data_IF_774101496987
#
_entry.id   IF_774101496987
#
_cell.length_a   1.000
_cell.length_b   1.000
_cell.length_c   1.000
_cell.angle_alpha   90.00
_cell.angle_beta   90.00
_cell.angle_gamma   90.00
#
_symmetry.space_group_name_H-M   'P 1'
#
loop_
_entity.id
_entity.type
_entity.pdbx_description
1 polymer ?
#
# COMPACT_ATOMS: atom_id res chain seq x y z
N UNK A 1 -6.15 -2.16 20.81
CA UNK A 1 -5.79 -3.47 19.69
C UNK A 1 -4.75 -2.78 18.87
N UNK A 2 -3.60 -3.17 19.34
CA UNK A 2 -2.52 -2.57 17.78
C UNK A 2 -2.93 -3.99 16.36
N UNK A 3 -2.92 -3.13 15.64
CA UNK A 3 -3.09 -3.90 13.80
C UNK A 3 -1.26 -4.73 13.66
N UNK A 4 -0.62 -4.19 14.27
CA UNK A 4 0.65 -4.99 14.52
C UNK A 4 0.66 -5.99 13.83
N UNK A 5 0.14 -7.35 14.81
CA UNK A 5 0.17 -8.86 14.69
C UNK A 5 -0.63 -9.43 13.52
N UNK A 6 -1.55 -8.38 12.47
CA UNK A 6 -2.42 -9.33 11.30
C UNK A 6 -1.34 -8.87 10.61
N UNK A 7 -0.45 -7.53 10.54
CA UNK A 7 -0.27 -6.62 9.49
C UNK A 7 0.84 -7.42 9.28
N UNK A 8 1.73 -8.33 10.16
CA UNK A 8 2.72 -9.01 10.49
C UNK A 8 2.44 -10.63 9.92
N UNK A 9 1.15 -11.16 10.41
CA UNK A 9 0.64 -12.12 9.64
C UNK A 9 0.50 -12.19 8.36
N UNK A 10 -0.17 -10.94 7.68
CA UNK A 10 -0.36 -10.71 6.02
C UNK A 10 0.80 -10.99 5.42
N UNK A 11 1.51 -9.90 6.23
CA UNK A 11 3.10 -9.98 5.51
C UNK A 11 3.61 -11.03 5.07
N UNK A 12 3.89 -12.30 6.22
CA UNK A 12 4.25 -13.00 6.32
C UNK A 12 3.36 -13.92 5.21
N UNK A 13 2.35 -14.34 5.35
CA UNK A 13 1.79 -14.99 3.98
C UNK A 13 1.96 -14.50 2.51
N UNK A 14 2.21 -13.02 2.51
CA UNK A 14 2.47 -12.40 1.39
C UNK A 14 4.00 -12.95 0.98
N UNK A 15 4.88 -13.24 1.53
CA UNK A 15 6.22 -12.99 1.00
C UNK A 15 5.82 -15.12 0.51
N UNK A 16 5.03 -15.34 1.87
CA UNK A 16 5.31 -16.86 1.13
C UNK A 16 4.44 -17.45 -0.17
N UNK A 17 3.45 -16.64 -0.44
CA UNK A 17 2.66 -16.44 -1.89
C UNK A 17 3.82 -16.19 -2.82
N UNK A 18 4.56 -14.97 -2.59
CA UNK A 18 5.48 -14.80 -3.52
C UNK A 18 6.53 -15.29 -3.79
N UNK A 19 7.04 -16.26 -3.32
CA UNK A 19 8.27 -17.02 -2.64
C UNK A 19 7.71 -18.49 -4.06
N UNK A 20 6.21 -18.77 -3.94
CA UNK A 20 6.16 -19.97 -4.63
C UNK A 20 5.34 -19.46 -5.89
N UNK A 21 5.56 -17.70 -6.56
CA UNK A 21 4.38 -17.47 -7.15
C UNK A 21 5.98 -17.95 -8.59
N UNK A 22 5.49 -18.58 -9.80
CA UNK A 22 6.10 -18.43 -11.05
C UNK A 22 5.97 -17.38 -11.62
N UNK A 23 7.03 -16.83 -12.03
CA UNK A 23 6.85 -15.79 -12.92
C UNK A 23 7.80 -16.02 -14.06
N UNK A 24 8.11 -17.09 -14.08
CA UNK A 24 9.16 -17.55 -15.72
C UNK A 24 8.00 -17.54 -17.02
N UNK A 25 8.24 -16.90 -17.61
CA UNK A 25 7.43 -16.24 -18.80
C UNK A 25 6.43 -15.26 -18.98
N UNK A 26 6.25 -14.49 -17.77
CA UNK A 26 5.57 -12.92 -17.86
C UNK A 26 6.45 -12.34 -18.03
N UNK A 27 6.65 -11.21 -18.85
CA UNK A 27 7.47 -10.09 -19.44
C UNK A 27 6.65 -9.13 -18.62
N UNK A 28 7.66 -8.59 -17.99
CA UNK A 28 7.05 -7.62 -16.62
C UNK A 28 6.77 -6.51 -17.18
N UNK A 29 5.10 -6.33 -17.59
CA UNK A 29 4.67 -4.95 -17.73
C UNK A 29 5.22 -4.07 -17.24
N UNK A 30 5.96 -2.92 -17.64
CA UNK A 30 6.23 -1.67 -16.77
C UNK A 30 4.99 -0.89 -16.35
N UNK A 31 5.08 -0.84 -14.94
CA UNK A 31 4.11 -0.08 -14.38
C UNK A 31 4.59 1.50 -14.78
N UNK A 32 3.92 2.54 -15.67
CA UNK A 32 3.98 3.42 -15.82
C UNK A 32 3.08 4.34 -15.63
N UNK A 33 3.40 4.73 -14.52
CA UNK A 33 1.68 5.95 -13.78
C UNK A 33 2.34 7.21 -15.09
N UNK A 34 1.43 8.18 -15.57
CA UNK A 34 1.50 9.03 -16.39
C UNK A 34 2.53 10.41 -15.60
N UNK A 35 3.53 10.33 -16.30
CA UNK A 35 4.60 11.52 -15.83
C UNK A 35 4.00 12.88 -15.25
N UNK A 36 2.92 13.16 -15.95
CA UNK A 36 2.28 14.36 -15.57
C UNK A 36 1.50 13.97 -13.54
N UNK A 37 1.21 13.00 -14.00
CA UNK A 37 0.33 12.24 -12.82
C UNK A 37 1.16 12.38 -11.28
N UNK A 38 2.54 11.86 -11.80
CA UNK A 38 3.48 12.14 -10.96
C UNK A 38 4.28 13.64 -10.38
N UNK A 39 4.47 14.44 -11.32
CA UNK A 39 4.64 15.80 -11.19
C UNK A 39 3.41 16.66 -10.25
N UNK A 40 2.39 16.27 -10.82
CA UNK A 40 1.04 16.91 -10.21
C UNK A 40 1.14 15.81 -8.55
N UNK A 41 1.04 15.14 -8.35
CA UNK A 41 1.31 14.69 -6.90
C UNK A 41 2.81 15.42 -6.02
N UNK A 42 3.59 15.32 -6.57
CA UNK A 42 4.59 16.12 -5.97
C UNK A 42 4.49 17.53 -5.43
N UNK A 43 4.17 18.50 -6.45
CA UNK A 43 3.11 19.68 -6.58
C UNK A 43 2.52 19.59 -5.18
N UNK A 44 1.52 19.03 -5.23
CA UNK A 44 0.43 18.29 -4.19
C UNK A 44 0.82 18.56 -2.67
N UNK A 45 2.15 17.74 -2.73
CA UNK A 45 2.84 17.46 -1.60
C UNK A 45 3.13 18.91 -0.95
N UNK A 46 4.11 19.52 -2.26
CA UNK A 46 4.16 20.73 -1.58
C UNK A 46 3.50 21.86 -0.85
N UNK A 47 2.12 21.37 -1.57
CA UNK A 47 1.48 22.81 -1.78
C UNK A 47 0.61 22.07 0.26
N UNK A 48 0.30 20.79 0.60
CA UNK A 48 0.03 20.46 1.93
C UNK A 48 0.99 20.63 2.81
N UNK A 49 2.14 21.17 2.62
CA UNK A 49 3.58 21.05 3.31
C UNK A 49 3.41 23.04 3.28
N UNK A 50 2.90 23.92 2.31
CA UNK A 50 2.66 24.78 2.15
C UNK A 50 1.13 25.29 3.22
N UNK A 51 0.52 24.68 3.04
CA UNK A 51 -0.77 24.56 4.03
C UNK A 51 -0.26 24.01 5.26
N UNK A 52 0.33 23.53 5.58
CA UNK A 52 0.49 22.83 6.97
C UNK A 52 1.40 24.41 7.58
N UNK A 53 2.59 25.15 6.94
CA UNK A 53 3.06 26.03 7.58
C UNK A 53 2.02 27.34 7.69
N UNK A 54 1.27 27.44 6.97
CA UNK A 54 0.51 28.41 7.11
C UNK A 54 -0.40 28.73 8.43
N UNK A 55 -0.60 27.33 8.42
CA UNK A 55 -1.92 27.32 9.25
C UNK A 55 -0.90 27.07 10.77
N UNK A 56 0.07 26.85 11.26
CA UNK A 56 1.25 26.82 12.22
C UNK A 56 1.94 28.27 12.43
N UNK A 57 1.60 29.36 11.33
CA UNK A 57 2.33 30.40 11.64
C UNK A 57 1.57 31.89 11.20
N UNK A 58 0.18 31.39 10.82
CA UNK A 58 -0.95 32.44 10.79
C UNK A 58 -2.21 32.01 11.43
N UNK A 59 -1.94 33.08 12.53
CA UNK A 59 -3.27 33.13 13.37
C UNK A 59 -4.32 33.44 13.09
N UNK A 60 -4.84 34.10 12.43
CA UNK A 60 -5.99 33.92 11.35
C UNK A 60 -6.39 33.23 10.51
N UNK A 61 -5.30 31.73 10.35
CA UNK A 61 -6.10 30.90 9.05
C UNK A 61 -6.65 29.23 10.25
N UNK A 62 -8.03 29.19 10.22
CA UNK A 62 -8.62 28.39 11.39
C UNK A 62 -8.14 27.16 11.10
N UNK A 63 -8.33 26.12 11.89
CA UNK A 63 -8.29 24.83 11.93
C UNK A 63 -9.55 24.37 10.75
N UNK A 64 -10.24 24.93 10.63
CA UNK A 64 -11.86 24.55 10.03
C UNK A 64 -10.94 24.97 8.41
N UNK A 65 -10.49 25.94 8.00
CA UNK A 65 -10.05 25.72 6.88
C UNK A 65 -8.74 25.36 6.47
N UNK A 66 -7.77 25.12 7.07
CA UNK A 66 -6.83 24.03 6.82
C UNK A 66 -7.68 22.59 6.57
N UNK A 67 -8.61 22.38 7.35
CA UNK A 67 -8.76 20.92 6.95
C UNK A 67 -9.65 20.90 5.78
N UNK A 68 -10.64 22.04 5.55
CA UNK A 68 -11.47 21.78 4.06
C UNK A 68 -10.21 22.22 2.89
N UNK A 69 -9.34 22.96 2.93
CA UNK A 69 -8.04 22.94 1.81
C UNK A 69 -7.60 22.10 2.06
N UNK A 70 -6.91 21.33 2.55
CA UNK A 70 -6.54 19.54 2.61
C UNK A 70 -7.23 18.47 2.12
N UNK A 71 -8.46 18.77 2.37
CA UNK A 71 -9.60 17.17 2.39
C UNK A 71 -9.66 17.81 0.83
N UNK A 72 -9.61 18.80 -0.07
CA UNK A 72 -9.58 19.19 -2.07
C UNK A 72 -8.07 18.33 -2.30
N UNK A 73 -7.01 18.95 -1.69
CA UNK A 73 -6.18 18.56 -2.32
C UNK A 73 -5.96 17.00 -1.92
N UNK A 74 -5.89 16.39 -0.95
CA UNK A 74 -5.88 14.85 -0.69
C UNK A 74 -6.90 14.16 -1.28
N UNK A 75 -8.34 14.79 -1.91
CA UNK A 75 -9.37 13.79 -2.98
C UNK A 75 -8.56 14.13 -4.49
N UNK A 76 -7.88 14.93 -4.40
CA UNK A 76 -7.68 15.02 -6.33
C UNK A 76 -6.06 13.77 -5.98
N UNK A 77 -5.26 14.33 -5.26
CA UNK A 77 -4.02 12.75 -5.53
C UNK A 77 -4.60 11.41 -5.54
N UNK A 78 -5.95 11.32 -4.77
CA UNK A 78 -6.29 10.18 -4.06
C UNK A 78 -7.29 9.76 -5.94
N UNK A 79 -7.78 10.67 -6.25
CA UNK A 79 -8.35 10.45 -7.92
C UNK A 79 -7.06 9.97 -8.81
N UNK A 80 -6.32 10.36 -8.98
CA UNK A 80 -5.18 10.40 -9.70
C UNK A 80 -4.24 9.37 -9.11
N UNK A 81 -3.97 8.76 -7.96
CA UNK A 81 -3.42 7.36 -7.57
C UNK A 81 -4.82 6.46 -8.38
N UNK A 82 -5.95 6.93 -8.34
CA UNK A 82 -7.26 5.70 -8.31
C UNK A 82 -6.75 5.66 -9.96
N UNK A 83 -6.77 6.78 -11.15
CA UNK A 83 -6.55 6.56 -12.23
C UNK A 83 -5.20 6.00 -13.01
N UNK A 84 -4.16 5.10 -11.86
CA UNK A 84 -3.37 4.74 -12.09
C UNK A 84 -3.99 3.30 -12.87
N UNK A 85 -3.44 3.20 -14.04
CA UNK A 85 -4.30 1.61 -15.16
C UNK A 85 -2.92 0.38 -14.22
N UNK A 86 -3.37 -0.59 -13.34
CA UNK A 86 -2.88 -1.37 -12.62
C UNK A 86 -2.53 -2.80 -13.63
N UNK A 87 -1.89 -2.93 -14.32
CA UNK A 87 -1.62 -3.84 -14.79
C UNK A 87 -1.28 -4.93 -14.00
N UNK A 88 -1.82 -6.14 -13.87
CA UNK A 88 -1.58 -6.70 -12.71
C UNK A 88 -0.05 -7.14 -12.56
N UNK A 89 1.04 -7.44 -13.88
CA UNK A 89 2.44 -8.12 -13.91
C UNK A 89 3.27 -7.24 -13.41
N UNK A 90 3.33 -5.77 -13.60
CA UNK A 90 4.58 -5.05 -13.16
C UNK A 90 4.88 -5.34 -11.79
N UNK A 91 3.75 -5.28 -10.38
CA UNK A 91 3.50 -5.13 -9.30
C UNK A 91 4.78 -6.09 -8.60
N UNK A 92 5.15 -7.16 -9.20
CA UNK A 92 5.31 -8.56 -8.98
C UNK A 92 7.16 -8.71 -9.72
N UNK A 93 7.41 -7.75 -10.53
CA UNK A 93 8.92 -7.67 -10.78
C UNK A 93 9.93 -7.49 -9.80
N UNK A 94 10.86 -8.43 -10.04
CA UNK A 94 11.97 -8.63 -9.32
C UNK A 94 11.61 -8.55 -7.52
N UNK A 95 9.98 -9.21 -7.51
CA UNK A 95 9.33 -9.34 -5.70
C UNK A 95 9.31 -10.65 -6.13
N UNK A 96 8.76 -11.61 -6.82
CA UNK A 96 8.51 -13.37 -6.69
C UNK A 96 9.94 -13.92 -7.33
N UNK A 97 9.33 -14.64 -6.56
CA UNK A 97 10.59 -16.42 -6.86
C UNK A 97 11.11 -16.03 -5.57
N UNK A 98 12.39 -17.30 -5.42
CA UNK A 98 12.87 -17.63 -4.28
C UNK A 98 13.31 -16.71 -3.59
N UNK A 99 13.93 -15.29 -3.94
CA UNK A 99 14.37 -14.02 -3.71
C UNK A 99 13.56 -13.40 -2.53
N UNK A 100 12.52 -13.63 -2.71
CA UNK A 100 11.13 -13.02 -2.08
C UNK A 100 11.23 -11.91 -1.51
N UNK A 101 12.10 -13.12 -0.19
CA UNK A 101 12.34 -12.54 1.53
C UNK A 101 12.94 -11.37 1.28
N UNK A 102 13.97 -11.76 0.57
CA UNK A 102 15.12 -10.98 0.44
C UNK A 102 14.85 -9.25 -0.25
N UNK A 103 14.19 -9.44 -1.06
CA UNK A 103 13.75 -8.56 -2.58
C UNK A 103 12.39 -7.57 -1.06
N UNK A 104 11.42 -8.45 -0.51
CA UNK A 104 11.05 -7.62 0.36
C UNK A 104 11.46 -6.97 1.38
N UNK A 105 12.51 -7.63 1.86
CA UNK A 105 13.17 -6.70 3.16
C UNK A 105 13.76 -5.40 2.18
N UNK A 106 14.34 -5.40 1.14
CA UNK A 106 14.71 -3.69 0.89
C UNK A 106 13.83 -2.77 0.67
N UNK A 107 12.40 -3.46 0.25
CA UNK A 107 11.26 -2.63 0.15
C UNK A 107 11.11 -1.79 1.43
N UNK A 108 11.18 -2.85 2.59
CA UNK A 108 11.18 -2.29 3.78
C UNK A 108 12.20 -1.35 4.54
N UNK A 109 13.46 -1.28 3.67
CA UNK A 109 14.99 -0.58 4.21
C UNK A 109 14.74 0.38 3.13
N UNK A 110 13.90 1.12 2.11
CA UNK A 110 13.62 1.64 1.04
C UNK A 110 12.53 2.34 1.91
N UNK A 111 11.57 1.76 2.89
CA UNK A 111 10.26 2.85 3.20
C UNK A 111 9.36 2.70 2.00
N UNK A 112 9.33 2.02 1.39
CA UNK A 112 8.09 1.64 -0.44
C UNK A 112 7.20 1.08 0.13
N UNK A 113 6.40 1.63 1.21
CA UNK A 113 5.11 1.55 1.23
C UNK A 113 4.20 1.04 0.64
N UNK A 114 4.14 2.22 -0.59
CA UNK A 114 3.62 2.29 -1.85
C UNK A 114 3.63 0.80 -2.62
N UNK A 115 4.44 0.26 -3.08
CA UNK A 115 4.89 -0.94 -3.49
C UNK A 115 4.20 -2.12 -2.87
N UNK A 116 4.48 -2.29 -1.36
CA UNK A 116 4.30 -3.19 -0.65
C UNK A 116 2.78 -3.85 -0.69
N UNK A 117 2.17 -2.11 -0.23
CA UNK A 117 0.46 -2.09 0.05
C UNK A 117 0.31 -2.25 -1.85
N UNK A 118 0.36 -2.46 -2.56
CA UNK A 118 0.09 -2.66 -4.06
C UNK A 118 0.46 -3.67 -4.11
N UNK A 119 1.56 -4.58 -3.62
CA UNK A 119 2.05 -6.16 -3.84
C UNK A 119 0.61 -6.72 -3.22
N UNK A 120 0.57 -5.99 -1.73
CA UNK A 120 -0.63 -7.28 -0.74
C UNK A 120 -1.68 -6.93 -2.09
N UNK A 121 -1.88 -5.62 -2.14
CA UNK A 121 -3.68 -6.00 -2.89
C UNK A 121 -3.93 -6.60 -3.81
N UNK A 122 -2.82 -6.80 -4.91
CA UNK A 122 -2.64 -7.73 -6.01
C UNK A 122 -2.74 -9.17 -5.62
N UNK A 123 -1.82 -9.54 -4.13
CA UNK A 123 -1.96 -11.18 -3.85
C UNK A 123 -3.44 -11.28 -3.38
N UNK A 124 -3.80 -10.24 -2.29
CA UNK A 124 -4.97 -10.59 -1.72
C UNK A 124 -6.52 -9.42 -2.25
N UNK A 125 -7.49 -10.55 -2.61
CA UNK A 125 -8.99 -9.86 -2.69
C UNK A 125 -9.38 -9.17 -1.43
N UNK A 126 -9.27 -10.72 -0.53
CA UNK A 126 -9.63 -9.45 0.98
C UNK A 126 -8.95 -10.50 2.05
N UNK A 127 -8.47 -9.29 3.37
CA UNK A 127 -7.86 -10.64 4.43
C UNK A 127 -9.00 -10.15 5.73
N UNK A 128 -10.28 -11.26 5.91
CA UNK A 128 -11.23 -11.22 7.00
C UNK A 128 -10.78 -11.70 7.86
N UNK A 129 -11.20 -11.25 9.42
CA UNK A 129 -10.73 -11.47 10.64
C UNK A 129 -12.17 -11.75 10.93
N UNK A 130 -12.45 -12.93 11.28
CA UNK A 130 -13.43 -14.22 12.08
C UNK A 130 -13.38 -13.68 13.08
N UNK A 131 -14.30 -13.90 14.21
CA UNK A 131 -14.62 -13.99 15.45
C UNK A 131 -13.37 -14.93 16.11
N UNK A 132 -12.78 -14.93 17.27
CA UNK A 132 -12.08 -15.23 17.68
C UNK A 132 -12.20 -16.94 18.09
N UNK A 133 -11.54 -18.03 17.35
CA UNK A 133 -11.78 -19.48 17.68
C UNK A 133 -10.68 -19.95 18.91
N UNK A 134 -9.80 -19.37 19.42
CA UNK A 134 -9.33 -19.45 20.19
C UNK A 134 -9.66 -18.82 21.60
N UNK A 135 -9.36 -19.62 22.66
CA UNK A 135 -9.13 -18.90 24.36
C UNK A 135 -7.80 -18.79 24.61
N UNK A 136 -7.45 -17.73 24.84
CA UNK A 136 -6.19 -17.15 25.62
C UNK A 136 -5.44 -16.37 25.42
N UNK A 137 -3.79 -15.99 26.18
CA UNK A 137 -3.05 -14.90 24.94
C UNK A 137 -2.72 -14.74 24.15
N UNK A 138 -2.61 -14.16 23.21
CA UNK A 138 -2.03 -14.38 21.83
C UNK A 138 -2.36 -13.80 20.51
N UNK A 139 -1.99 -13.74 19.77
CA UNK A 139 -3.13 -13.41 18.13
C UNK A 139 -3.42 -14.79 17.31
N UNK A 140 -4.57 -14.93 17.35
CA UNK A 140 -5.55 -16.01 17.28
C UNK A 140 -5.18 -15.75 15.03
N UNK A 141 -3.92 -16.70 14.97
CA UNK A 141 -4.07 -16.36 13.39
C UNK A 141 -5.45 -17.31 12.66
N UNK A 142 -5.76 -18.03 13.55
CA UNK A 142 -6.47 -19.28 12.59
C UNK A 142 -8.37 -18.58 12.40
N UNK A 143 -8.72 -17.43 12.81
CA UNK A 143 -9.28 -16.50 13.09
C UNK A 143 -9.23 -15.43 11.55
N UNK A 144 -8.33 -15.47 10.73
CA UNK A 144 -7.46 -14.40 9.79
C UNK A 144 -8.01 -15.68 8.27
N UNK A 145 -8.91 -15.48 7.71
CA UNK A 145 -9.44 -16.02 6.38
C UNK A 145 -8.77 -14.64 5.31
N UNK A 146 -8.02 -15.42 4.43
CA UNK A 146 -7.15 -14.84 3.22
C UNK A 146 -8.04 -15.00 2.03
N UNK A 147 -8.62 -14.67 1.23
CA UNK A 147 -9.11 -14.46 0.44
C UNK A 147 -7.95 -13.95 -0.65
N UNK A 148 -7.60 -15.22 -1.71
CA UNK A 148 -6.51 -14.79 -2.45
C UNK A 148 -7.16 -13.85 -3.92
N UNK A 149 -6.52 -13.14 -4.54
CA UNK A 149 -7.05 -12.49 -6.03
C UNK A 149 -6.63 -13.88 -6.66
N UNK A 150 -8.12 -14.05 -7.77
CA UNK A 150 -7.76 -14.82 -9.06
C UNK A 150 -6.56 -14.19 -9.88
N UNK A 151 -5.51 -15.18 -9.83
CA UNK A 151 -4.29 -14.67 -10.29
C UNK A 151 -4.36 -15.79 -11.78
N UNK A 152 -5.31 -15.32 -12.49
CA UNK A 152 -5.33 -15.84 -14.32
C UNK A 152 -3.93 -15.56 -14.97
#
# INVERSE_FOLDING_TARGET
MSAVPLETFARDVAIKVLTKLDTSGYEPAATTRPEADVLADEKDRAKLEELKQLWLTDDDFTTAEFHAMRAVVLKRMKERQRKTVKRPIAVLEGIAGPEADANWKKLEEDEDHERMNAICRFLFAAVVVLPPTRKGRGFDTDRVDIKPNPLD
#
